data_IF_872821026727
#
_entry.id   IF_872821026727
#
_cell.length_a   1.000
_cell.length_b   1.000
_cell.length_c   1.000
_cell.angle_alpha   90.00
_cell.angle_beta   90.00
_cell.angle_gamma   90.00
#
_symmetry.space_group_name_H-M   'P 1'
#
loop_
_entity.id
_entity.type
_entity.pdbx_description
1 polymer ?
#
# COMPACT_ATOMS: atom_id res chain seq x y z
N UNK A 1 4.51 9.19 -6.40
CA UNK A 1 4.44 7.99 -7.11
C UNK A 1 5.74 7.34 -6.58
N UNK A 2 7.07 7.80 -6.38
CA UNK A 2 8.42 6.94 -7.30
C UNK A 2 8.87 6.14 -5.95
N UNK A 3 8.51 7.27 -4.36
CA UNK A 3 8.43 6.62 -2.92
C UNK A 3 8.11 5.14 -2.70
N UNK A 4 6.88 5.45 -3.36
CA UNK A 4 5.88 3.86 -2.82
C UNK A 4 6.19 2.77 -3.38
N UNK A 5 6.48 2.90 -4.83
CA UNK A 5 6.56 2.54 -5.93
C UNK A 5 8.27 1.52 -5.39
N UNK A 6 9.02 2.14 -4.98
CA UNK A 6 10.52 1.83 -4.08
C UNK A 6 9.79 0.75 -2.94
N UNK A 7 9.37 1.38 -2.55
CA UNK A 7 8.94 0.43 -1.38
C UNK A 7 8.28 -0.74 -1.57
N UNK A 8 7.41 -1.20 -2.71
CA UNK A 8 6.66 -2.40 -2.94
C UNK A 8 7.75 -2.97 -3.70
N UNK A 9 8.39 -2.54 -4.19
CA UNK A 9 9.69 -3.25 -5.51
C UNK A 9 10.49 -3.84 -4.29
N UNK A 10 10.64 -3.52 -3.33
CA UNK A 10 11.87 -4.02 -1.47
C UNK A 10 11.01 -5.36 -1.37
N UNK A 11 9.82 -4.83 -1.15
CA UNK A 11 8.57 -5.73 -1.08
C UNK A 11 8.70 -7.43 -1.40
N UNK A 12 8.64 -7.02 -2.66
CA UNK A 12 8.87 -8.26 -3.82
C UNK A 12 10.20 -9.04 -4.04
N UNK A 13 11.06 -7.80 -3.80
CA UNK A 13 12.14 -8.31 -3.57
C UNK A 13 12.61 -9.22 -2.62
N UNK A 14 12.18 -8.80 -1.50
CA UNK A 14 12.20 -9.49 0.03
C UNK A 14 11.55 -10.97 -0.25
N UNK A 15 10.21 -10.96 -0.72
CA UNK A 15 9.27 -12.06 -0.61
C UNK A 15 10.27 -13.03 -1.75
N UNK A 16 10.40 -12.48 -2.88
CA UNK A 16 11.46 -13.45 -3.75
C UNK A 16 12.66 -14.38 -3.53
N UNK A 17 13.45 -13.21 -2.55
CA UNK A 17 14.43 -13.97 -1.71
C UNK A 17 13.88 -15.34 -0.66
N UNK A 18 12.98 -14.60 -0.10
CA UNK A 18 12.59 -16.26 0.99
C UNK A 18 11.97 -16.94 0.10
N UNK A 19 11.11 -16.56 -0.60
CA UNK A 19 11.02 -18.23 -1.50
C UNK A 19 11.76 -18.81 -1.89
N UNK A 20 12.93 -18.59 -2.57
CA UNK A 20 14.38 -19.22 -2.88
C UNK A 20 14.85 -19.92 -1.92
N UNK A 21 14.69 -18.92 -0.78
CA UNK A 21 15.70 -19.90 0.35
C UNK A 21 14.40 -21.10 0.88
N UNK A 22 13.24 -21.15 0.76
CA UNK A 22 12.23 -21.49 1.67
C UNK A 22 12.56 -23.09 0.36
N UNK A 23 12.23 -23.18 -0.80
CA UNK A 23 12.91 -23.88 -1.74
C UNK A 23 13.47 -24.39 -2.19
N UNK A 24 14.69 -24.17 -1.41
CA UNK A 24 16.27 -24.09 -1.75
C UNK A 24 16.80 -24.32 -2.85
N UNK A 25 16.49 -23.10 -4.07
CA UNK A 25 16.35 -22.89 -5.08
C UNK A 25 17.58 -22.05 -5.13
N UNK A 26 19.03 -22.02 -6.10
CA UNK A 26 20.12 -21.26 -5.78
C UNK A 26 20.16 -20.91 -7.26
N UNK A 27 21.28 -19.61 -7.71
CA UNK A 27 21.31 -19.48 -8.68
C UNK A 27 21.53 -19.92 -9.91
N UNK A 28 22.19 -21.16 -9.54
CA UNK A 28 22.61 -22.38 -10.97
C UNK A 28 21.21 -22.79 -11.36
N UNK A 29 20.23 -23.12 -10.73
CA UNK A 29 19.35 -23.82 -11.04
C UNK A 29 17.99 -22.92 -12.45
N UNK A 30 18.87 -21.90 -12.63
CA UNK A 30 18.31 -20.92 -13.69
C UNK A 30 17.20 -20.47 -13.74
N UNK A 31 16.19 -20.82 -12.26
CA UNK A 31 14.26 -20.68 -12.37
C UNK A 31 14.21 -19.31 -12.89
N UNK A 32 13.14 -18.80 -13.37
CA UNK A 32 12.69 -17.70 -13.39
C UNK A 32 11.33 -17.38 -12.22
N UNK A 33 11.53 -15.93 -11.93
CA UNK A 33 10.79 -15.60 -10.60
C UNK A 33 8.46 -16.08 -11.53
N UNK A 34 8.67 -15.99 -12.42
CA UNK A 34 7.59 -16.60 -13.07
C UNK A 34 7.32 -18.22 -12.52
N UNK A 35 8.12 -18.90 -12.68
CA UNK A 35 7.87 -20.32 -12.12
C UNK A 35 7.96 -20.24 -10.31
N UNK A 36 8.80 -19.45 -9.82
CA UNK A 36 8.99 -19.81 -8.77
C UNK A 36 6.83 -18.88 -7.98
N UNK A 37 6.54 -18.09 -8.64
CA UNK A 37 5.08 -17.85 -8.50
C UNK A 37 3.94 -19.06 -8.61
N UNK A 38 3.92 -19.51 -9.60
CA UNK A 38 4.07 -20.78 -10.34
C UNK A 38 3.59 -21.78 -9.13
N UNK A 39 4.89 -22.40 -8.89
CA UNK A 39 5.08 -23.21 -7.62
C UNK A 39 4.47 -23.15 -6.29
N UNK A 40 5.00 -21.67 -6.03
CA UNK A 40 4.05 -21.48 -4.35
C UNK A 40 2.41 -21.14 -4.23
N UNK A 41 2.47 -20.17 -5.95
CA UNK A 41 0.65 -20.09 -5.55
C UNK A 41 0.76 -19.24 -4.89
N UNK A 42 1.24 -18.26 -3.81
CA UNK A 42 1.17 -17.41 -3.09
C UNK A 42 0.98 -16.01 -3.63
N UNK A 43 -0.16 -15.10 -3.24
CA UNK A 43 -0.52 -14.03 -3.54
C UNK A 43 0.77 -12.85 -3.27
N UNK A 44 0.99 -12.11 -4.11
CA UNK A 44 1.91 -10.96 -3.74
C UNK A 44 2.02 -9.93 -2.57
N UNK A 45 2.74 -10.02 -2.12
CA UNK A 45 3.00 -9.28 -1.09
C UNK A 45 2.84 -7.54 -0.68
N UNK A 46 3.17 -7.34 -1.96
CA UNK A 46 2.67 -6.11 -2.54
C UNK A 46 1.51 -5.17 -2.40
N UNK A 47 0.57 -6.57 -3.60
CA UNK A 47 -1.20 -6.42 -3.41
C UNK A 47 -1.97 -6.68 -2.22
N UNK A 48 -1.05 -7.37 -1.12
CA UNK A 48 -1.79 -7.87 0.35
C UNK A 48 -1.38 -6.34 1.08
N UNK A 49 -0.37 -5.74 0.91
CA UNK A 49 0.04 -4.18 1.75
C UNK A 49 -0.54 -3.29 1.25
N UNK A 50 -1.20 -2.91 -0.39
CA UNK A 50 -1.61 -2.43 -0.61
C UNK A 50 -3.14 -2.34 0.06
N UNK A 51 -4.14 -3.60 -0.16
CA UNK A 51 -5.55 -3.70 0.17
C UNK A 51 -5.33 -3.59 1.92
N UNK A 52 -4.50 -4.08 2.56
CA UNK A 52 -4.25 -3.41 3.81
C UNK A 52 -4.20 -2.08 4.25
N UNK A 53 -3.67 -1.35 3.37
CA UNK A 53 -3.65 0.16 3.79
C UNK A 53 -4.66 0.79 3.36
N UNK A 54 -5.65 0.26 2.28
CA UNK A 54 -6.91 0.51 2.07
C UNK A 54 -7.96 0.66 2.80
N UNK A 55 -7.50 -1.01 3.39
CA UNK A 55 -9.22 -1.77 4.07
C UNK A 55 -8.81 -0.37 5.91
N UNK A 56 -7.37 -0.04 6.17
CA UNK A 56 -7.46 0.75 7.38
C UNK A 56 -7.85 1.92 6.88
N UNK A 57 -7.33 2.66 5.99
CA UNK A 57 -7.86 4.14 5.25
C UNK A 57 -9.81 3.87 5.36
N UNK A 58 -9.90 2.77 5.01
CA UNK A 58 -11.58 2.93 5.14
C UNK A 58 -12.24 2.98 6.49
N UNK A 59 -11.63 1.89 7.35
CA UNK A 59 -11.76 1.95 9.28
C UNK A 59 -11.41 3.28 9.50
N UNK A 60 -10.68 4.40 9.52
CA UNK A 60 -10.44 5.45 9.68
C UNK A 60 -11.55 6.32 9.19
N UNK A 61 -12.07 6.08 8.02
CA UNK A 61 -13.13 6.81 7.39
C UNK A 61 -14.61 6.68 8.65
N UNK A 62 -14.38 5.38 8.19
CA UNK A 62 -16.10 5.13 9.73
C UNK A 62 -15.98 5.11 10.44
N UNK A 63 -15.01 5.30 11.14
CA UNK A 63 -14.82 5.70 12.90
C UNK A 63 -14.84 7.26 13.13
N UNK A 64 -15.87 7.80 14.30
CA UNK A 64 -15.70 8.57 14.95
C UNK A 64 -15.07 9.85 14.76
N UNK A 65 -14.96 10.79 14.91
CA UNK A 65 -13.50 11.88 14.35
C UNK A 65 -12.98 12.57 15.68
N UNK A 66 -13.69 11.87 16.55
CA UNK A 66 -12.98 12.08 18.29
C UNK A 66 -12.28 10.95 18.57
N UNK A 67 -11.89 10.13 18.27
CA UNK A 67 -11.64 8.65 18.13
C UNK A 67 -9.95 9.34 18.21
N UNK A 68 -8.98 9.35 19.17
CA UNK A 68 -7.77 8.74 18.63
C UNK A 68 -7.12 8.43 17.68
N UNK A 69 -7.98 7.15 16.78
CA UNK A 69 -6.95 6.66 15.79
C UNK A 69 -7.47 7.74 14.83
N UNK A 70 -8.50 8.55 14.60
CA UNK A 70 -7.97 9.14 13.54
C UNK A 70 -7.79 10.48 13.43
N UNK A 71 -7.94 11.08 14.64
CA UNK A 71 -6.75 12.12 15.14
C UNK A 71 -5.38 12.14 15.04
N UNK A 72 -5.11 11.09 15.35
CA UNK A 72 -3.32 10.65 15.19
C UNK A 72 -3.12 10.30 13.59
N UNK A 73 -3.66 9.58 13.25
CA UNK A 73 -4.00 9.17 11.27
C UNK A 73 -3.41 10.61 10.60
N UNK A 74 -4.58 11.60 11.24
CA UNK A 74 -4.57 12.71 10.39
C UNK A 74 -3.79 14.33 10.81
N UNK A 75 -3.77 13.74 12.15
CA UNK A 75 -2.47 14.68 12.43
C UNK A 75 -1.52 15.52 12.02
N UNK A 76 -1.74 16.72 11.76
CA UNK A 76 -0.36 17.56 10.53
C UNK A 76 -0.04 18.06 11.92
N UNK A 77 1.51 18.18 12.30
CA UNK A 77 2.00 19.54 13.28
C UNK A 77 1.90 21.03 12.67
N UNK A 78 1.28 21.72 13.19
CA UNK A 78 1.15 23.17 12.40
C UNK A 78 2.45 23.21 13.46
N UNK A 79 3.39 24.85 13.40
CA UNK A 79 3.44 25.57 12.01
C UNK A 79 5.10 25.29 12.03
N UNK A 80 5.84 24.22 11.25
CA UNK A 80 6.81 23.91 11.20
C UNK A 80 7.69 23.22 9.31
N UNK A 81 7.97 24.00 8.80
CA UNK A 81 8.61 23.01 7.14
C UNK A 81 9.34 21.90 7.64
N UNK A 82 8.93 20.92 6.28
CA UNK A 82 9.90 19.89 7.13
C UNK A 82 11.14 20.04 6.14
N UNK A 83 11.93 19.22 6.81
CA UNK A 83 13.32 19.49 6.17
C UNK A 83 13.23 19.05 5.20
N UNK A 84 14.12 19.41 4.32
CA UNK A 84 14.44 19.19 2.85
C UNK A 84 15.12 17.89 3.00
N UNK A 85 14.56 16.47 2.01
CA UNK A 85 14.80 15.70 2.08
C UNK A 85 14.27 14.64 2.55
N UNK A 86 12.82 14.30 3.10
CA UNK A 86 11.77 13.50 3.29
C UNK A 86 10.85 13.90 2.02
N UNK A 87 10.23 12.53 1.99
CA UNK A 87 8.86 12.93 0.85
C UNK A 87 7.67 13.63 1.57
N UNK A 88 7.36 14.61 0.75
CA UNK A 88 6.03 15.91 1.15
C UNK A 88 5.06 14.68 1.20
N UNK A 89 5.06 13.75 -0.01
CA UNK A 89 3.66 12.96 0.16
C UNK A 89 3.40 11.86 1.38
N UNK A 90 2.13 11.78 1.80
CA UNK A 90 1.38 11.69 3.44
C UNK A 90 1.03 10.17 3.33
N UNK A 91 0.51 9.32 3.80
CA UNK A 91 0.06 7.63 3.44
C UNK A 91 -1.50 7.87 3.45
N UNK A 92 -1.97 9.85 3.53
CA UNK A 92 -3.44 10.08 2.26
C UNK A 92 -3.25 10.60 1.04
N UNK A 93 -2.32 10.47 0.76
CA UNK A 93 -1.74 11.75 -0.70
C UNK A 93 -2.09 10.74 -1.66
N UNK A 94 -2.46 9.31 -1.76
CA UNK A 94 -2.64 8.38 -2.49
C UNK A 94 -4.26 8.49 -2.32
N UNK A 95 -5.06 7.86 -1.48
CA UNK A 95 -6.02 8.79 -1.79
C UNK A 95 -7.11 9.90 -1.86
N UNK A 96 -6.13 11.09 -1.71
CA UNK A 96 -6.23 12.39 -2.01
C UNK A 96 -6.34 12.02 -3.91
N UNK A 97 -5.09 11.60 -4.20
CA UNK A 97 -5.38 11.00 -5.71
C UNK A 97 -5.95 10.28 -6.70
N UNK A 98 -7.23 10.31 -6.12
CA UNK A 98 -7.93 9.37 -6.40
C UNK A 98 -9.31 10.31 -6.23
N UNK A 99 -9.56 10.57 -4.90
CA UNK A 99 -11.20 10.83 -4.72
C UNK A 99 -11.17 12.74 -3.94
N UNK A 100 -9.84 12.98 -3.97
CA UNK A 100 -9.40 14.34 -3.49
C UNK A 100 -10.02 14.12 -2.19
N UNK A 101 -9.91 15.83 -1.89
CA UNK A 101 -10.61 15.95 -0.28
C UNK A 101 -11.11 14.88 0.39
N UNK A 102 -12.44 15.06 -0.16
CA UNK A 102 -13.49 13.65 0.16
C UNK A 102 -13.23 12.60 0.43
N UNK A 103 -11.76 12.08 -0.13
CA UNK A 103 -11.67 11.01 0.29
C UNK A 103 -12.35 10.02 1.03
N UNK A 104 -12.73 10.43 2.53
CA UNK A 104 -12.75 10.31 3.64
C UNK A 104 -14.67 9.61 3.75
N UNK A 105 -15.33 10.27 2.81
CA UNK A 105 -16.35 10.69 2.35
C UNK A 105 -17.22 9.53 1.71
N UNK A 106 -16.02 9.35 0.20
CA UNK A 106 -16.27 8.54 -0.78
C UNK A 106 -15.73 7.39 0.14
N UNK A 107 -14.89 6.39 0.87
CA UNK A 107 -14.52 5.52 1.51
C UNK A 107 -15.66 4.47 2.80
N UNK A 108 -15.93 6.14 3.44
CA UNK A 108 -17.07 5.73 4.09
C UNK A 108 -19.18 5.08 3.45
N UNK A 109 -18.91 6.28 2.25
CA UNK A 109 -20.74 5.72 1.39
C UNK A 109 -20.44 4.99 0.32
N UNK A 110 -19.52 4.87 -0.20
CA UNK A 110 -19.48 4.23 -1.44
C UNK A 110 -18.24 2.76 -1.20
N UNK A 111 -18.40 1.42 -0.92
CA UNK A 111 -17.33 0.60 -0.72
C UNK A 111 -17.64 0.23 -2.22
N UNK A 112 -18.34 -0.02 -3.25
CA UNK A 112 -17.52 -0.14 -4.80
C UNK A 112 -16.98 0.53 -5.28
N UNK A 113 -17.13 1.84 -5.33
CA UNK A 113 -16.16 2.78 -6.40
C UNK A 113 -14.88 2.48 -5.25
N UNK A 114 -14.37 2.42 -3.76
CA UNK A 114 -13.18 2.18 -3.05
C UNK A 114 -12.96 1.42 -3.47
N UNK A 115 -13.71 0.33 -3.52
CA UNK A 115 -13.02 -1.36 -4.12
C UNK A 115 -12.39 -1.44 -5.45
N UNK A 116 -13.19 -0.39 -6.57
CA UNK A 116 -12.65 -0.59 -7.55
C UNK A 116 -11.22 0.22 -7.41
N UNK A 117 -11.41 1.44 -7.23
CA UNK A 117 -10.28 2.59 -7.41
C UNK A 117 -9.23 1.29 -6.56
N UNK A 118 -8.87 0.35 -5.59
CA UNK A 118 -8.16 -0.18 -4.92
C UNK A 118 -7.64 -0.73 -5.69
N UNK A 119 -8.63 -2.37 -6.18
CA UNK A 119 -7.78 -2.47 -7.52
C UNK A 119 -7.28 -1.97 -8.94
N UNK A 120 -7.93 -0.98 -9.32
CA UNK A 120 -6.87 -0.02 -10.03
C UNK A 120 -5.65 -0.07 -9.64
N UNK A 121 -5.64 0.69 -8.71
CA UNK A 121 -4.31 1.14 -7.41
C UNK A 121 -3.10 -0.01 -7.87
N UNK A 122 -3.78 -1.16 -7.43
CA UNK A 122 -2.71 -2.64 -7.08
C UNK A 122 -2.10 -2.56 -9.03
N UNK A 123 -3.24 -2.41 -10.15
CA UNK A 123 -2.58 -2.28 -11.21
C UNK A 123 -1.73 -1.73 -11.76
N UNK A 124 -1.74 -0.53 -11.10
CA UNK A 124 -0.83 0.79 -11.88
C UNK A 124 0.72 0.44 -11.13
N UNK A 125 0.57 -0.17 -10.29
CA UNK A 125 2.05 -0.04 -8.92
C UNK A 125 2.73 -1.81 -9.65
#
# INVERSE_FOLDING_TARGET
MGDEEKEMSMLVIAQRKMMRRMLGVTILDHRTNGWLQNTTKLPEASSRAIERKWTWAKKVAEVDVDRWTRRITEWRRWPWERSTGRPRMRWRDVFIAYFGETWMRAAASDSATWRRSMKRHIETI
#
